data_IF_697633021046
#
_entry.id   IF_697633021046
#
_cell.length_a   1.000
_cell.length_b   1.000
_cell.length_c   1.000
_cell.angle_alpha   90.00
_cell.angle_beta   90.00
_cell.angle_gamma   90.00
#
_symmetry.space_group_name_H-M   'P 1'
#
loop_
_entity.id
_entity.type
_entity.pdbx_description
1 polymer ?
#
# COMPACT_ATOMS: atom_id res chain seq x y z
N UNK A 1 -28.15 -67.89 2.88
CA UNK A 1 -29.18 -66.65 2.97
C UNK A 1 -29.80 -65.98 2.07
N UNK A 2 -30.75 -65.60 1.87
CA UNK A 2 -31.58 -65.34 0.81
C UNK A 2 -31.75 -64.21 0.55
N UNK A 3 -31.55 -63.11 -0.89
CA UNK A 3 -31.68 -61.44 -1.42
C UNK A 3 -32.99 -60.87 -0.48
N UNK A 4 -33.48 -62.11 0.07
CA UNK A 4 -35.11 -60.90 0.87
C UNK A 4 -34.75 -60.88 1.82
N UNK A 5 -33.71 -61.38 2.83
CA UNK A 5 -33.02 -61.24 4.37
C UNK A 5 -32.35 -59.98 4.37
N UNK A 6 -32.01 -59.61 2.83
CA UNK A 6 -30.61 -58.01 3.52
C UNK A 6 -31.48 -56.65 3.41
N UNK A 7 -32.76 -56.81 2.61
CA UNK A 7 -33.75 -55.77 2.24
C UNK A 7 -34.33 -55.68 3.85
N UNK A 8 -34.62 -56.36 4.39
CA UNK A 8 -35.83 -56.17 5.95
C UNK A 8 -34.74 -55.81 6.54
N UNK A 9 -33.30 -55.85 6.64
CA UNK A 9 -32.27 -55.19 7.89
C UNK A 9 -32.43 -53.64 7.40
N UNK A 10 -32.41 -53.19 6.52
CA UNK A 10 -31.96 -52.05 5.95
C UNK A 10 -33.35 -50.95 6.15
N UNK A 11 -34.31 -51.43 6.51
CA UNK A 11 -36.10 -50.79 6.19
C UNK A 11 -36.16 -50.33 7.99
N UNK A 12 -35.50 -51.36 8.94
CA UNK A 12 -35.62 -50.95 10.14
C UNK A 12 -34.63 -49.91 11.09
N UNK A 13 -33.46 -49.67 10.38
CA UNK A 13 -32.30 -48.52 10.73
C UNK A 13 -33.15 -47.10 10.56
N UNK A 14 -34.36 -47.49 9.49
CA UNK A 14 -34.51 -45.71 9.10
C UNK A 14 -35.98 -45.16 9.88
N UNK A 15 -36.40 -46.44 10.33
CA UNK A 15 -37.45 -45.63 11.30
C UNK A 15 -37.76 -45.42 12.83
N UNK A 16 -35.95 -44.97 13.10
CA UNK A 16 -36.54 -44.69 14.58
C UNK A 16 -35.69 -42.80 14.70
N UNK A 17 -35.63 -42.08 13.66
CA UNK A 17 -35.23 -41.05 13.85
C UNK A 17 -36.13 -40.01 13.04
N UNK A 18 -37.52 -39.87 13.75
CA UNK A 18 -38.28 -39.33 13.40
C UNK A 18 -39.25 -38.37 14.53
N UNK A 19 -38.96 -37.59 15.07
CA UNK A 19 -39.71 -36.27 15.86
C UNK A 19 -40.57 -37.03 16.72
N UNK A 20 -41.11 -36.53 18.30
CA UNK A 20 -41.42 -36.05 18.81
C UNK A 20 -41.56 -35.22 20.15
N UNK A 21 -41.50 -34.60 20.60
CA UNK A 21 -41.15 -33.48 21.83
C UNK A 21 -41.60 -34.20 22.94
N UNK A 22 -41.33 -33.54 24.28
CA UNK A 22 -42.45 -33.45 25.06
C UNK A 22 -42.44 -32.15 25.71
N UNK A 23 -42.94 -31.40 25.64
CA UNK A 23 -43.30 -29.82 26.64
C UNK A 23 -43.38 -29.99 28.19
N UNK A 24 -42.53 -29.22 28.84
CA UNK A 24 -43.15 -28.62 30.55
C UNK A 24 -42.65 -29.29 31.54
N UNK A 25 -42.07 -28.52 31.95
CA UNK A 25 -41.92 -27.66 33.70
C UNK A 25 -41.50 -28.53 35.17
N UNK A 26 -40.51 -27.86 35.39
CA UNK A 26 -40.20 -27.31 37.16
C UNK A 26 -39.96 -28.53 37.76
N UNK A 27 -39.09 -28.53 39.10
CA UNK A 27 -38.32 -27.63 39.67
C UNK A 27 -36.80 -28.09 40.47
N UNK A 28 -35.80 -27.98 40.00
CA UNK A 28 -35.35 -27.43 41.87
C UNK A 28 -34.15 -28.11 42.15
N UNK A 29 -33.35 -27.85 42.61
CA UNK A 29 -31.77 -28.97 43.57
C UNK A 29 -30.69 -28.75 42.66
N UNK A 30 -29.70 -27.59 42.83
CA UNK A 30 -28.56 -27.58 43.47
C UNK A 30 -27.34 -27.53 42.26
N UNK A 31 -27.16 -26.18 41.66
CA UNK A 31 -26.48 -26.10 40.81
C UNK A 31 -25.67 -24.29 40.45
N UNK A 32 -25.78 -23.88 41.64
CA UNK A 32 -25.17 -22.28 42.22
C UNK A 32 -24.04 -22.94 42.45
N UNK A 33 -22.95 -22.46 41.50
CA UNK A 33 -21.82 -21.90 41.42
C UNK A 33 -20.99 -21.33 40.16
N UNK A 34 -20.91 -19.93 40.53
CA UNK A 34 -20.27 -19.43 39.92
C UNK A 34 -21.40 -18.39 38.32
N UNK A 35 -22.23 -17.71 38.66
CA UNK A 35 -22.48 -16.68 37.89
C UNK A 35 -21.84 -15.50 37.52
N UNK A 36 -21.13 -15.86 36.86
CA UNK A 36 -20.68 -14.06 36.26
C UNK A 36 -21.34 -13.43 35.79
N UNK A 37 -21.21 -12.54 36.80
CA UNK A 37 -22.32 -11.28 36.90
C UNK A 37 -21.71 -10.16 35.65
N UNK A 38 -22.93 -10.83 34.91
CA UNK A 38 -23.01 -9.85 33.59
C UNK A 38 -23.56 -8.38 33.56
N UNK A 39 -22.55 -7.14 33.74
CA UNK A 39 -22.76 -6.33 34.31
C UNK A 39 -22.86 -5.15 32.47
N UNK A 40 -24.56 -5.12 32.30
CA UNK A 40 -24.86 -4.89 30.97
C UNK A 40 -25.69 -2.97 31.10
N UNK A 41 -24.85 -2.26 30.55
CA UNK A 41 -24.78 -0.66 30.80
C UNK A 41 -25.81 -0.47 29.51
N UNK A 42 -27.43 -0.06 29.71
CA UNK A 42 -28.09 0.62 28.63
C UNK A 42 -27.75 2.23 28.61
N UNK A 43 -26.76 2.26 27.55
CA UNK A 43 -26.89 3.80 26.77
C UNK A 43 -28.06 3.80 26.25
N UNK A 44 -28.40 4.99 26.87
CA UNK A 44 -29.29 5.86 26.15
C UNK A 44 -29.18 6.03 24.46
N UNK A 45 -29.95 5.43 23.43
CA UNK A 45 -29.95 5.89 21.84
C UNK A 45 -29.82 7.05 21.67
N UNK A 46 -30.06 8.11 22.34
CA UNK A 46 -30.40 9.35 22.57
C UNK A 46 -28.13 10.65 23.09
N UNK A 47 -27.78 9.28 23.25
CA UNK A 47 -26.27 9.74 23.86
C UNK A 47 -25.41 9.25 22.58
N UNK A 48 -25.93 8.65 21.68
CA UNK A 48 -24.86 8.26 20.49
C UNK A 48 -25.42 9.21 19.41
N UNK A 49 -25.30 10.59 19.15
CA UNK A 49 -24.91 10.88 18.10
C UNK A 49 -24.92 12.91 18.38
N UNK A 50 -23.26 12.79 18.99
CA UNK A 50 -22.92 14.15 17.75
C UNK A 50 -22.52 13.69 16.59
N UNK A 51 -23.38 13.53 15.79
CA UNK A 51 -22.37 13.29 14.13
C UNK A 51 -21.29 13.86 13.71
N UNK A 52 -20.20 13.64 14.22
CA UNK A 52 -19.30 14.48 14.21
C UNK A 52 -18.94 14.01 12.72
N UNK A 53 -18.67 15.37 11.66
CA UNK A 53 -18.86 15.24 10.21
C UNK A 53 -17.18 14.87 10.54
N UNK A 54 -17.60 13.12 8.85
CA UNK A 54 -17.01 12.63 8.83
C UNK A 54 -15.41 13.42 8.24
N UNK A 55 -14.44 13.90 7.75
CA UNK A 55 -13.82 14.43 7.40
C UNK A 55 -12.70 13.74 6.71
N UNK A 56 -12.82 12.71 7.38
CA UNK A 56 -11.85 11.51 6.46
C UNK A 56 -11.81 11.50 5.29
N UNK A 57 -12.83 11.54 4.60
CA UNK A 57 -12.94 10.79 2.95
C UNK A 57 -12.40 12.93 2.42
N UNK A 58 -12.30 14.15 2.84
CA UNK A 58 -11.99 15.13 2.53
C UNK A 58 -10.02 15.02 3.10
N UNK A 59 -10.11 14.73 4.02
CA UNK A 59 -8.11 14.66 4.43
C UNK A 59 -7.60 13.85 3.46
N UNK A 60 -8.48 12.28 3.30
CA UNK A 60 -7.69 11.62 2.15
C UNK A 60 -7.95 11.18 1.08
N UNK A 61 -8.70 12.66 0.23
CA UNK A 61 -8.60 12.78 -1.38
C UNK A 61 -7.07 13.29 -2.05
N UNK A 62 -7.34 12.67 -2.51
CA UNK A 62 -5.79 12.52 -3.45
C UNK A 62 -4.79 11.72 -2.36
N UNK A 63 -4.99 10.89 -1.21
CA UNK A 63 -3.54 10.12 -0.68
C UNK A 63 -3.25 9.24 -1.33
N UNK A 64 -2.09 8.98 -1.62
CA UNK A 64 -1.48 8.38 -2.82
C UNK A 64 -1.46 6.86 -2.18
N UNK A 65 -2.70 6.84 -2.60
CA UNK A 65 -3.37 4.82 -2.75
C UNK A 65 -2.77 4.04 -3.59
N UNK A 66 -1.30 3.72 -3.50
CA UNK A 66 -0.62 3.01 -4.48
C UNK A 66 -0.32 1.52 -3.93
N UNK A 67 -1.20 1.06 -4.13
CA UNK A 67 -1.97 -0.20 -3.90
C UNK A 67 -2.04 -1.35 -4.99
N UNK A 68 -1.73 -2.26 -5.13
CA UNK A 68 -1.53 -3.56 -5.72
C UNK A 68 -3.20 -3.47 -6.82
N UNK A 69 -4.49 -2.98 -5.41
CA UNK A 69 -5.67 -3.49 -5.85
C UNK A 69 -6.38 -1.95 -5.97
N UNK A 70 -7.31 -1.14 -6.94
CA UNK A 70 -7.50 -0.09 -6.95
C UNK A 70 -8.39 0.14 -5.83
N UNK A 71 -8.32 0.98 -5.10
CA UNK A 71 -9.39 1.22 -3.81
C UNK A 71 -10.38 2.11 -4.33
N UNK A 72 -11.37 1.71 -5.03
CA UNK A 72 -12.79 2.64 -4.79
C UNK A 72 -13.22 3.45 -4.27
N UNK A 73 -12.87 3.44 -2.56
CA UNK A 73 -13.38 3.96 -1.20
C UNK A 73 -12.30 3.92 -0.76
N UNK A 74 -11.18 4.44 -0.06
CA UNK A 74 -10.47 4.18 1.20
C UNK A 74 -11.12 5.47 2.35
N UNK A 75 -11.67 4.63 3.24
CA UNK A 75 -11.54 5.42 4.67
C UNK A 75 -10.96 5.50 5.36
N UNK A 76 -9.62 5.14 5.59
CA UNK A 76 -8.34 5.32 6.38
C UNK A 76 -8.82 4.41 7.28
N UNK A 77 -7.91 3.76 8.30
CA UNK A 77 -7.44 2.45 9.06
C UNK A 77 -7.61 2.97 10.47
N UNK A 78 -7.59 4.65 10.68
CA UNK A 78 -7.41 5.36 11.99
C UNK A 78 -9.09 5.78 12.26
N UNK A 79 -9.19 6.09 13.13
CA UNK A 79 -10.77 6.59 13.73
C UNK A 79 -10.62 7.82 13.36
N UNK A 80 -11.64 8.87 13.09
CA UNK A 80 -11.67 10.25 12.54
C UNK A 80 -11.00 10.87 13.31
N UNK A 81 -11.31 11.23 14.62
CA UNK A 81 -9.97 11.69 15.70
C UNK A 81 -9.09 12.21 15.35
N UNK A 82 -8.65 10.82 15.09
CA UNK A 82 -6.97 11.02 14.51
C UNK A 82 -6.57 12.33 13.56
N UNK A 83 -7.75 11.95 12.41
CA UNK A 83 -7.45 12.25 11.19
C UNK A 83 -7.53 14.29 11.17
N UNK A 84 -8.62 14.43 12.18
CA UNK A 84 -8.79 15.94 12.70
C UNK A 84 -7.21 16.38 14.06
N UNK A 85 -6.81 15.68 13.63
CA UNK A 85 -5.27 16.40 14.03
C UNK A 85 -4.44 17.28 13.16
N UNK A 86 -4.74 16.29 11.41
CA UNK A 86 -4.01 16.85 10.55
C UNK A 86 -4.97 18.06 10.02
N UNK A 87 -4.20 19.21 10.53
CA UNK A 87 -4.77 20.76 9.61
C UNK A 87 -4.47 21.31 8.69
N UNK A 88 -3.66 20.10 7.94
CA UNK A 88 -3.65 21.00 6.24
C UNK A 88 -4.07 19.98 5.48
N UNK A 89 -4.84 21.21 4.45
CA UNK A 89 -5.25 20.55 3.23
C UNK A 89 -3.97 20.58 1.94
N UNK A 90 -4.11 19.18 1.17
CA UNK A 90 -3.44 19.08 -0.01
C UNK A 90 -3.87 18.64 -0.50
N UNK A 91 -3.16 18.89 -2.17
CA UNK A 91 -3.45 18.14 -3.24
C UNK A 91 -2.63 17.64 -4.18
N UNK A 92 -2.74 16.30 -4.15
CA UNK A 92 -2.10 15.51 -5.04
C UNK A 92 -3.11 14.47 -5.91
N UNK A 93 -1.97 13.86 -6.85
CA UNK A 93 -2.44 13.53 -8.22
C UNK A 93 -1.64 12.40 -8.67
N UNK A 94 -1.87 11.64 -9.47
CA UNK A 94 -0.97 10.76 -9.89
C UNK A 94 -0.48 11.35 -11.17
N UNK A 95 0.83 11.26 -11.66
CA UNK A 95 1.73 11.73 -12.84
C UNK A 95 1.16 11.31 -13.89
N UNK A 96 -0.19 10.25 -13.87
CA UNK A 96 -0.99 10.09 -15.52
C UNK A 96 -1.91 10.36 -15.67
N UNK A 97 -2.72 11.22 -14.11
CA UNK A 97 -4.04 11.78 -14.52
C UNK A 97 -3.62 13.03 -14.70
N UNK A 98 -2.70 13.96 -13.83
CA UNK A 98 -2.28 15.14 -13.70
C UNK A 98 -2.04 15.80 -14.92
N UNK A 99 -3.05 17.01 -15.05
CA UNK A 99 -2.32 17.68 -16.31
C UNK A 99 -1.25 18.66 -16.20
N UNK A 100 -0.09 18.03 -16.94
CA UNK A 100 0.72 18.57 -16.99
C UNK A 100 1.04 20.08 -17.38
N UNK A 101 0.30 21.13 -18.42
CA UNK A 101 0.48 22.11 -18.94
C UNK A 101 0.11 22.85 -18.26
N UNK A 102 -1.03 22.72 -17.35
CA UNK A 102 -1.42 23.74 -16.36
C UNK A 102 -0.10 23.59 -14.99
N UNK A 103 0.84 23.26 -14.79
CA UNK A 103 2.01 23.82 -14.36
C UNK A 103 2.56 24.87 -14.70
N UNK A 104 2.76 24.59 -16.04
CA UNK A 104 2.95 26.19 -16.48
C UNK A 104 2.78 27.19 -15.93
N UNK A 105 1.28 27.64 -15.39
CA UNK A 105 0.70 28.80 -15.28
C UNK A 105 0.26 28.85 -13.83
N UNK A 106 0.16 27.40 -13.48
CA UNK A 106 -0.04 27.71 -11.66
C UNK A 106 0.92 26.45 -11.02
N UNK A 107 1.73 27.17 -10.51
CA UNK A 107 2.69 25.94 -9.66
C UNK A 107 2.13 25.75 -8.88
N UNK A 108 0.76 26.36 -7.71
CA UNK A 108 0.66 25.48 -6.93
C UNK A 108 -1.14 24.39 -6.91
N UNK A 109 -1.26 24.04 -8.04
CA UNK A 109 -2.18 23.33 -8.30
C UNK A 109 -2.51 22.20 -7.93
N UNK A 110 -1.26 21.67 -8.05
CA UNK A 110 -0.83 20.47 -6.60
C UNK A 110 0.64 20.47 -6.24
N UNK A 111 0.73 20.12 -4.83
CA UNK A 111 1.31 19.89 -3.46
C UNK A 111 2.48 18.81 -4.36
N UNK A 112 1.52 18.11 -4.68
CA UNK A 112 2.43 16.75 -4.97
C UNK A 112 2.02 15.72 -6.31
N UNK A 113 2.73 15.46 -6.82
CA UNK A 113 2.75 14.59 -7.77
C UNK A 113 3.36 13.60 -7.57
N UNK A 114 2.73 12.23 -7.94
CA UNK A 114 3.11 10.77 -7.91
C UNK A 114 3.18 9.95 -9.13
N UNK A 115 3.75 8.94 -8.57
CA UNK A 115 4.22 7.49 -9.96
C UNK A 115 3.51 6.32 -8.77
N UNK A 116 2.54 5.66 -9.51
CA UNK A 116 2.74 4.13 -9.10
C UNK A 116 3.61 3.21 -9.78
N UNK A 117 3.74 2.43 -9.09
CA UNK A 117 4.71 1.15 -9.68
C UNK A 117 3.87 0.63 -10.75
N UNK A 118 5.11 0.69 -12.33
CA UNK A 118 5.16 -0.04 -13.56
C UNK A 118 4.86 -1.40 -13.30
N UNK A 119 4.29 -2.17 -14.31
CA UNK A 119 4.55 -3.44 -15.08
C UNK A 119 5.65 -3.52 -16.49
N UNK A 120 6.24 -4.39 -16.09
CA UNK A 120 7.61 -4.15 -17.16
C UNK A 120 7.51 -4.22 -18.62
N UNK A 121 5.54 -4.83 -18.82
CA UNK A 121 5.25 -4.34 -20.26
C UNK A 121 4.61 -2.50 -20.42
N UNK A 122 5.36 -1.90 -19.35
CA UNK A 122 5.05 -0.30 -19.59
C UNK A 122 6.50 -0.23 -19.62
N UNK A 123 7.38 -0.81 -19.34
CA UNK A 123 8.74 0.21 -18.70
C UNK A 123 9.01 0.76 -19.83
N UNK A 124 9.02 1.42 -20.65
CA UNK A 124 10.35 2.42 -21.64
C UNK A 124 11.35 2.54 -21.37
N UNK A 125 12.67 1.93 -21.58
CA UNK A 125 14.22 2.12 -21.33
C UNK A 125 14.29 2.55 -21.96
N UNK A 126 14.28 3.96 -22.92
CA UNK A 126 15.20 4.70 -24.09
C UNK A 126 16.41 5.44 -23.68
N UNK A 127 16.31 6.02 -22.43
CA UNK A 127 17.53 6.49 -22.28
C UNK A 127 17.99 6.24 -20.81
N UNK A 128 19.56 6.96 -20.37
CA UNK A 128 20.09 6.30 -19.37
C UNK A 128 19.39 7.92 -18.15
N UNK A 129 18.34 8.17 -18.42
CA UNK A 129 17.96 9.28 -17.18
C UNK A 129 16.35 8.22 -17.25
N UNK A 130 16.37 7.39 -15.86
CA UNK A 130 15.23 6.87 -14.98
C UNK A 130 14.05 7.63 -15.03
N UNK A 131 13.80 8.99 -13.82
CA UNK A 131 13.12 9.55 -14.19
C UNK A 131 12.58 9.89 -15.38
N UNK A 132 13.13 10.09 -16.50
CA UNK A 132 12.30 10.47 -18.15
C UNK A 132 11.59 8.67 -18.47
N UNK A 133 12.13 7.93 -17.97
CA UNK A 133 11.91 6.97 -18.68
C UNK A 133 10.66 6.40 -17.96
N UNK A 134 10.47 6.55 -16.45
CA UNK A 134 9.15 6.60 -16.15
C UNK A 134 8.13 7.38 -16.21
N UNK A 135 8.36 8.63 -16.11
CA UNK A 135 7.50 9.33 -17.28
C UNK A 135 7.08 9.44 -18.59
N UNK A 136 7.89 9.04 -19.62
CA UNK A 136 7.47 8.57 -20.53
C UNK A 136 6.77 7.61 -20.69
N UNK A 137 6.61 6.13 -19.78
CA UNK A 137 5.79 5.05 -19.30
C UNK A 137 4.35 5.56 -19.18
N UNK A 138 4.43 6.57 -18.37
CA UNK A 138 3.24 7.22 -18.10
C UNK A 138 2.41 7.99 -18.95
N UNK A 139 2.87 7.88 -20.63
CA UNK A 139 2.23 8.64 -21.54
C UNK A 139 2.49 10.23 -21.38
N UNK A 140 4.09 10.91 -20.97
CA UNK A 140 3.96 12.10 -20.96
C UNK A 140 5.15 12.65 -21.94
N UNK A 141 4.70 13.61 -22.71
CA UNK A 141 5.73 14.09 -23.66
C UNK A 141 6.95 14.69 -22.94
N UNK A 142 7.97 14.57 -24.24
CA UNK A 142 9.32 15.54 -23.70
C UNK A 142 9.12 16.50 -23.44
N UNK A 143 8.10 17.41 -23.98
CA UNK A 143 7.53 18.74 -23.76
C UNK A 143 7.23 18.66 -21.99
N UNK A 144 6.11 17.81 -22.43
CA UNK A 144 5.85 17.56 -20.23
C UNK A 144 6.62 17.81 -19.77
N UNK A 145 7.06 16.78 -19.68
CA UNK A 145 8.67 16.47 -18.78
C UNK A 145 9.54 17.23 -18.83
N UNK A 146 10.00 18.53 -19.68
CA UNK A 146 10.89 19.78 -19.35
C UNK A 146 9.65 20.75 -18.24
N UNK A 147 8.20 20.83 -18.65
CA UNK A 147 7.21 21.55 -17.77
C UNK A 147 7.33 21.02 -16.25
N UNK A 148 7.36 19.85 -16.08
CA UNK A 148 7.10 18.80 -15.10
C UNK A 148 8.67 19.14 -14.09
N UNK A 149 10.04 19.26 -15.06
CA UNK A 149 10.93 19.25 -14.16
C UNK A 149 10.99 20.77 -13.67
N UNK A 150 10.82 21.70 -14.74
CA UNK A 150 10.38 23.12 -14.41
C UNK A 150 9.67 23.17 -12.91
N UNK A 151 8.74 22.53 -12.97
CA UNK A 151 7.55 22.67 -11.41
C UNK A 151 8.95 22.21 -10.54
N UNK A 152 9.39 21.15 -10.24
CA UNK A 152 10.27 20.72 -9.74
C UNK A 152 11.09 21.53 -8.90
N UNK A 153 11.63 22.36 -9.99
CA UNK A 153 12.95 23.11 -9.72
C UNK A 153 12.38 24.55 -9.01
N UNK A 154 11.25 24.47 -8.92
CA UNK A 154 10.35 25.52 -8.48
C UNK A 154 9.98 25.70 -6.73
N UNK A 155 10.11 24.06 -7.19
CA UNK A 155 9.03 23.89 -5.18
C UNK A 155 8.67 22.87 -5.35
N UNK A 156 7.89 22.19 -6.11
CA UNK A 156 7.31 20.96 -6.72
C UNK A 156 8.00 19.87 -6.04
N UNK A 157 7.14 18.89 -5.47
CA UNK A 157 7.09 17.57 -4.57
C UNK A 157 6.94 16.40 -5.58
N UNK A 158 8.05 15.85 -6.31
CA UNK A 158 7.89 14.57 -7.01
C UNK A 158 8.07 12.69 -5.91
N UNK A 159 7.15 12.10 -5.78
CA UNK A 159 6.70 11.03 -5.03
C UNK A 159 6.82 10.05 -5.87
N UNK A 160 7.92 8.85 -6.18
CA UNK A 160 8.15 7.67 -6.92
C UNK A 160 7.89 6.28 -5.95
N UNK A 161 6.93 6.05 -6.47
CA UNK A 161 6.58 4.56 -5.74
C UNK A 161 7.20 3.53 -6.45
N UNK A 162 8.59 3.17 -6.43
CA UNK A 162 9.67 3.13 -7.45
C UNK A 162 9.69 1.56 -7.07
N UNK A 163 8.67 0.65 -7.82
CA UNK A 163 8.80 -0.73 -8.06
C UNK A 163 8.22 -0.95 -9.41
N UNK A 164 8.70 -1.89 -10.29
CA UNK A 164 9.00 -2.30 -11.24
C UNK A 164 8.31 -4.06 -11.02
N UNK A 165 7.26 -4.44 -11.51
CA UNK A 165 6.71 -6.44 -11.16
C UNK A 165 7.05 -6.72 -12.88
N UNK A 166 7.20 -8.07 -12.58
CA UNK A 166 6.99 -9.05 -13.38
C UNK A 166 5.88 -9.89 -13.23
N UNK A 167 5.06 -10.37 -14.02
CA UNK A 167 4.19 -11.50 -13.49
C UNK A 167 4.44 -12.82 -13.55
N UNK A 168 3.94 -13.82 -12.98
CA UNK A 168 4.54 -15.41 -13.41
C UNK A 168 4.05 -15.28 -15.08
N UNK A 169 3.04 -15.01 -15.50
CA UNK A 169 2.68 -14.83 -16.78
C UNK A 169 3.47 -14.35 -17.79
N UNK A 170 4.00 -12.97 -17.58
CA UNK A 170 5.35 -12.62 -18.41
C UNK A 170 6.42 -13.47 -18.30
N UNK A 171 6.79 -13.52 -17.15
CA UNK A 171 8.00 -14.93 -17.43
C UNK A 171 8.17 -16.07 -17.97
N UNK A 172 6.66 -17.02 -17.95
CA UNK A 172 6.63 -18.05 -18.87
C UNK A 172 5.79 -17.42 -20.47
N UNK A 173 5.44 -17.00 -20.73
CA UNK A 173 4.74 -16.46 -22.11
C UNK A 173 5.71 -15.26 -22.96
N UNK A 174 6.20 -14.65 -22.26
CA UNK A 174 6.62 -13.16 -22.88
C UNK A 174 8.09 -13.45 -23.08
N UNK A 175 8.91 -14.56 -22.82
CA UNK A 175 9.73 -15.32 -22.78
C UNK A 175 10.97 -14.11 -21.82
N UNK A 176 10.52 -13.58 -20.77
CA UNK A 176 11.01 -13.17 -19.72
C UNK A 176 12.09 -14.52 -18.51
N UNK A 177 13.59 -14.20 -18.56
CA UNK A 177 14.40 -15.02 -17.82
C UNK A 177 15.14 -13.95 -16.87
N UNK A 178 15.52 -15.25 -16.26
CA UNK A 178 17.02 -14.44 -15.13
C UNK A 178 17.57 -13.53 -15.58
N UNK A 179 18.27 -13.99 -17.26
CA UNK A 179 19.28 -13.12 -18.39
C UNK A 179 18.26 -11.83 -18.08
N UNK A 180 17.16 -11.79 -19.18
CA UNK A 180 16.55 -10.16 -18.95
C UNK A 180 16.70 -9.85 -17.83
N UNK A 181 16.06 -10.83 -16.75
CA UNK A 181 15.81 -9.51 -15.68
C UNK A 181 17.08 -8.90 -14.79
N UNK A 182 18.16 -9.84 -15.23
CA UNK A 182 19.57 -8.90 -14.55
C UNK A 182 20.00 -8.67 -15.53
N UNK A 183 19.73 -8.40 -16.91
CA UNK A 183 19.86 -7.28 -17.91
C UNK A 183 19.53 -5.71 -17.62
N UNK A 184 18.41 -6.41 -17.37
CA UNK A 184 17.19 -5.28 -17.01
C UNK A 184 17.55 -4.05 -15.21
N UNK A 185 18.10 -5.29 -14.62
CA UNK A 185 18.46 -4.74 -13.07
C UNK A 185 20.01 -4.19 -13.65
N UNK A 186 20.45 -4.48 -14.27
CA UNK A 186 22.19 -3.87 -14.46
C UNK A 186 21.62 -2.68 -15.25
N UNK A 187 20.92 -2.45 -16.38
CA UNK A 187 21.17 -1.23 -16.60
C UNK A 187 20.08 -0.05 -15.96
N UNK A 188 18.94 -0.89 -14.95
CA UNK A 188 18.49 0.09 -14.06
C UNK A 188 19.66 0.58 -13.23
N UNK A 189 20.32 -0.41 -12.77
CA UNK A 189 21.70 0.54 -11.61
C UNK A 189 22.56 1.23 -11.96
N UNK A 190 22.78 1.23 -13.41
CA UNK A 190 23.64 1.99 -13.78
C UNK A 190 22.85 3.91 -14.54
N UNK A 191 21.68 3.98 -14.29
CA UNK A 191 20.48 4.85 -14.77
C UNK A 191 20.79 5.66 -13.58
N UNK A 192 20.06 6.89 -13.75
CA UNK A 192 20.00 8.07 -12.62
C UNK A 192 19.07 8.83 -12.91
N UNK A 193 18.89 9.95 -11.75
CA UNK A 193 17.24 10.61 -11.75
C UNK A 193 18.13 11.89 -11.34
N UNK A 194 18.00 12.83 -12.02
CA UNK A 194 19.03 13.93 -12.07
C UNK A 194 19.92 14.22 -11.67
N UNK A 195 20.75 13.14 -11.94
CA UNK A 195 22.00 13.29 -11.39
C UNK A 195 22.63 12.06 -10.45
N UNK A 196 21.67 11.48 -9.83
CA UNK A 196 22.11 10.46 -8.63
C UNK A 196 21.98 9.42 -9.31
N UNK A 197 22.38 8.57 -8.19
CA UNK A 197 22.51 7.24 -8.74
C UNK A 197 21.01 6.59 -8.10
N UNK A 198 20.83 5.39 -8.58
CA UNK A 198 19.86 4.55 -8.01
C UNK A 198 20.24 3.11 -7.90
N UNK A 199 19.66 3.30 -6.70
CA UNK A 199 20.45 1.49 -5.76
C UNK A 199 18.97 0.63 -6.17
N UNK A 200 19.27 -0.58 -6.98
CA UNK A 200 18.19 -1.67 -7.43
C UNK A 200 18.63 -2.73 -6.30
N UNK A 201 17.36 -3.16 -6.41
CA UNK A 201 17.01 -4.55 -5.33
C UNK A 201 16.36 -5.71 -6.00
N UNK A 202 16.31 -6.74 -6.26
CA UNK A 202 15.59 -7.56 -7.08
C UNK A 202 15.02 -9.00 -5.99
N UNK A 203 13.56 -9.25 -5.63
CA UNK A 203 13.02 -10.49 -5.07
C UNK A 203 12.18 -10.83 -5.50
N UNK A 204 12.51 -12.19 -5.61
CA UNK A 204 11.40 -13.45 -6.50
C UNK A 204 10.61 -13.82 -5.46
N UNK A 205 9.67 -13.61 -5.40
CA UNK A 205 8.33 -14.48 -4.92
C UNK A 205 8.31 -15.83 -5.55
N UNK A 206 7.41 -16.89 -4.72
CA UNK A 206 7.88 -18.45 -5.29
C UNK A 206 6.39 -18.67 -6.14
N UNK A 207 6.42 -19.34 -7.15
CA UNK A 207 5.39 -19.49 -8.55
C UNK A 207 4.73 -20.52 -7.38
N UNK A 208 3.50 -21.01 -7.71
CA UNK A 208 2.75 -22.13 -7.30
C UNK A 208 2.44 -22.26 -8.94
N UNK A 209 2.03 -21.92 -9.99
CA UNK A 209 1.74 -22.24 -11.40
C UNK A 209 2.68 -21.29 -12.59
N UNK A 210 2.26 -21.40 -13.49
CA UNK A 210 2.28 -20.53 -14.60
C UNK A 210 1.54 -19.03 -14.59
N UNK A 211 0.38 -19.17 -13.97
CA UNK A 211 -0.17 -17.97 -13.76
C UNK A 211 -0.08 -16.90 -12.53
N UNK A 212 0.00 -18.04 -11.70
CA UNK A 212 0.17 -17.81 -9.73
C UNK A 212 1.02 -17.81 -9.13
N UNK A 213 1.47 -17.16 -8.11
CA UNK A 213 2.50 -16.52 -6.94
C UNK A 213 2.15 -16.58 -5.82
N UNK A 214 2.94 -17.18 -4.96
CA UNK A 214 2.60 -17.16 -3.26
C UNK A 214 3.02 -15.94 -2.84
N UNK A 215 2.01 -15.01 -2.47
CA UNK A 215 2.19 -13.37 -1.88
C UNK A 215 3.72 -13.75 -0.83
N UNK A 216 4.52 -12.66 -1.51
CA UNK A 216 5.76 -12.30 -0.79
C UNK A 216 5.75 -11.23 0.09
N UNK A 217 5.51 -11.51 1.23
CA UNK A 217 5.56 -10.49 2.47
C UNK A 217 6.68 -10.05 3.69
N UNK A 218 7.32 -8.88 3.38
CA UNK A 218 8.38 -8.71 4.15
C UNK A 218 8.39 -7.82 5.28
N UNK A 219 8.68 -8.22 6.27
CA UNK A 219 8.37 -7.40 7.36
C UNK A 219 9.34 -6.33 7.35
N UNK A 220 9.44 -5.32 7.63
CA UNK A 220 10.57 -3.91 7.62
C UNK A 220 10.55 -2.89 9.10
N UNK A 221 11.46 -3.36 10.05
CA UNK A 221 11.55 -3.01 11.67
C UNK A 221 12.38 -1.61 11.26
N UNK A 222 11.96 -0.43 10.76
CA UNK A 222 12.73 0.82 10.47
C UNK A 222 13.91 1.50 11.79
N UNK A 223 14.94 1.48 11.27
CA UNK A 223 15.78 2.36 12.23
C UNK A 223 15.20 3.62 12.60
N UNK A 224 14.93 3.74 14.08
CA UNK A 224 14.16 4.78 14.99
C UNK A 224 14.39 6.33 14.77
N UNK A 225 15.83 6.05 14.56
CA UNK A 225 16.34 7.32 14.47
C UNK A 225 16.66 7.91 13.16
N UNK A 226 16.46 7.42 11.89
CA UNK A 226 16.24 7.90 10.62
C UNK A 226 14.64 8.32 10.04
N UNK A 227 13.35 7.05 10.96
CA UNK A 227 12.48 7.79 10.43
C UNK A 227 12.28 8.97 11.59
N UNK A 228 12.56 8.89 12.56
CA UNK A 228 11.85 10.47 13.40
C UNK A 228 11.84 11.53 12.29
N UNK A 229 12.95 11.67 11.83
CA UNK A 229 13.01 12.46 11.11
C UNK A 229 11.91 13.38 10.33
N UNK A 230 10.92 12.47 9.91
CA UNK A 230 9.40 12.51 8.92
C UNK A 230 8.38 11.86 10.36
N UNK A 231 8.34 11.68 11.49
CA UNK A 231 7.66 11.62 12.69
C UNK A 231 7.09 12.84 12.87
N UNK A 232 5.92 13.42 12.26
CA UNK A 232 5.26 14.72 12.73
C UNK A 232 3.63 14.33 13.65
N UNK A 233 2.97 12.65 13.09
CA UNK A 233 2.35 12.59 13.94
C UNK A 233 2.93 11.63 15.28
N UNK A 234 1.92 12.02 16.32
CA UNK A 234 2.43 11.52 17.74
C UNK A 234 1.99 9.87 17.63
N UNK A 235 2.85 9.17 16.82
CA UNK A 235 2.56 8.01 16.96
C UNK A 235 3.72 7.39 15.98
N UNK A 236 4.02 6.26 16.96
CA UNK A 236 5.44 5.66 16.11
C UNK A 236 4.96 4.62 15.15
N UNK A 237 6.11 4.62 14.38
CA UNK A 237 6.19 3.65 12.87
C UNK A 237 6.83 1.90 13.40
N UNK A 238 6.26 1.53 13.79
CA UNK A 238 7.38 0.39 14.36
C UNK A 238 7.77 -0.79 13.01
N UNK A 239 6.72 -1.34 12.41
CA UNK A 239 6.40 -2.19 11.19
C UNK A 239 5.62 -1.63 10.05
N UNK A 240 6.66 -1.79 9.13
CA UNK A 240 6.00 -1.48 7.92
C UNK A 240 5.84 -3.30 6.61
N UNK A 241 5.02 -3.54 6.49
CA UNK A 241 5.09 -4.72 5.22
C UNK A 241 5.19 -4.12 3.75
N UNK A 242 6.08 -4.40 3.15
CA UNK A 242 6.30 -4.66 1.90
C UNK A 242 5.74 -5.70 1.16
N UNK A 243 4.53 -5.72 0.62
CA UNK A 243 3.56 -7.06 -0.10
C UNK A 243 4.20 -6.68 -1.60
N UNK A 244 4.52 -8.12 -2.21
CA UNK A 244 4.60 -8.02 -3.63
C UNK A 244 4.02 -9.66 -3.68
N UNK A 245 2.63 -9.54 -4.75
CA UNK A 245 1.89 -10.18 -5.08
C UNK A 245 2.50 -10.68 -6.61
N UNK A 246 3.34 -9.67 -7.12
CA UNK A 246 3.58 -10.94 -8.83
C UNK A 246 5.13 -11.55 -8.31
N UNK A 247 5.56 -12.23 -9.69
CA UNK A 247 6.76 -13.41 -9.77
C UNK A 247 8.39 -12.37 -9.48
N UNK A 248 8.19 -11.21 -9.82
CA UNK A 248 9.45 -10.47 -9.75
C UNK A 248 9.47 -9.00 -9.44
N UNK A 249 9.76 -8.54 -8.24
CA UNK A 249 9.71 -7.20 -7.83
C UNK A 249 10.96 -6.73 -7.97
N UNK A 250 11.14 -5.77 -8.67
CA UNK A 250 12.65 -4.73 -8.80
C UNK A 250 12.51 -3.43 -7.98
N UNK A 251 12.55 -3.32 -7.27
CA UNK A 251 12.79 -2.21 -6.30
C UNK A 251 13.76 -1.17 -6.21
N UNK A 252 13.33 -0.20 -6.89
CA UNK A 252 14.62 1.11 -7.11
C UNK A 252 14.64 2.48 -5.53
N UNK A 253 15.50 2.74 -5.37
CA UNK A 253 15.85 4.13 -4.51
C UNK A 253 16.72 4.79 -5.08
N UNK A 254 16.67 5.96 -4.53
CA UNK A 254 17.50 6.89 -4.54
C UNK A 254 18.93 6.88 -3.92
N UNK A 255 20.44 6.71 -4.10
CA UNK A 255 21.49 7.17 -3.32
C UNK A 255 21.43 8.74 -2.65
N UNK A 256 20.32 8.74 -2.13
CA UNK A 256 20.13 10.60 -1.76
C UNK A 256 20.59 10.21 0.39
N UNK A 257 19.14 10.90 0.76
CA UNK A 257 19.51 11.35 2.09
C UNK A 257 18.18 10.28 2.41
N UNK A 258 18.55 9.03 3.25
CA UNK A 258 17.39 7.93 3.46
C UNK A 258 16.55 8.54 4.69
N UNK A 259 14.97 7.96 4.23
CA UNK A 259 14.26 8.49 5.18
C UNK A 259 13.57 7.26 5.44
N UNK A 260 13.91 5.79 4.78
CA UNK A 260 12.94 4.90 5.83
C UNK A 260 14.54 3.65 5.05
N UNK A 261 15.32 2.97 6.45
CA UNK A 261 16.16 2.12 6.16
C UNK A 261 16.47 1.11 7.27
N UNK A 262 16.72 -0.47 6.83
CA UNK A 262 16.53 -1.59 8.20
C UNK A 262 17.83 -2.15 7.56
N UNK A 263 18.60 -2.15 8.36
CA UNK A 263 19.92 -2.94 8.37
C UNK A 263 20.45 -2.08 6.91
N UNK A 264 21.47 -2.82 6.12
CA UNK A 264 21.90 -1.99 4.94
C UNK A 264 21.25 -1.67 4.13
N UNK A 265 19.70 -1.81 3.67
CA UNK A 265 18.85 -1.51 2.85
C UNK A 265 18.23 -0.47 3.22
N UNK A 266 18.13 0.44 2.18
CA UNK A 266 17.20 1.96 1.86
C UNK A 266 16.08 1.14 1.12
N UNK A 267 14.74 2.00 1.77
CA UNK A 267 13.34 1.58 1.63
C UNK A 267 12.91 2.60 1.08
N UNK A 268 13.27 3.84 1.65
CA UNK A 268 13.07 5.09 0.90
C UNK A 268 13.82 6.50 0.81
N UNK A 269 14.03 7.21 0.43
CA UNK A 269 15.18 8.05 0.03
C UNK A 269 14.81 9.51 -0.44
N UNK A 270 15.27 10.49 -0.61
CA UNK A 270 14.93 11.78 -1.42
C UNK A 270 16.33 12.61 -1.61
N UNK A 271 16.16 13.71 -2.53
CA UNK A 271 16.97 14.48 -2.94
C UNK A 271 16.28 15.50 -2.96
N UNK A 272 17.10 16.38 -2.90
CA UNK A 272 16.77 17.88 -3.48
C UNK A 272 16.62 18.30 -4.84
N UNK A 273 16.00 18.61 -5.38
CA UNK A 273 16.20 19.09 -6.60
C UNK A 273 15.81 20.80 -7.29
N UNK A 274 16.48 21.91 -7.23
CA UNK A 274 16.06 23.31 -7.09
C UNK A 274 15.48 23.69 -5.59
N UNK A 275 14.12 24.27 -5.50
CA UNK A 275 13.47 24.42 -4.48
C UNK A 275 12.82 23.05 -3.99
N UNK A 276 12.74 22.11 -4.86
CA UNK A 276 11.51 20.77 -5.08
C UNK A 276 12.71 20.03 -4.33
N UNK A 277 11.47 18.91 -4.08
CA UNK A 277 12.11 17.27 -3.63
C UNK A 277 11.47 16.34 -4.45
N UNK A 278 12.55 15.30 -4.25
CA UNK A 278 12.24 14.02 -5.29
C UNK A 278 12.00 12.85 -3.91
N UNK A 279 11.24 12.14 -3.93
CA UNK A 279 10.82 11.27 -2.90
C UNK A 279 10.87 9.75 -3.54
N UNK A 280 11.42 8.70 -3.11
CA UNK A 280 11.69 7.83 -3.62
C UNK A 280 11.37 6.50 -2.03
N UNK A 281 9.96 5.40 -2.78
CA UNK A 281 10.17 4.72 -1.58
C UNK A 281 9.27 3.24 -2.06
N UNK A 282 9.55 2.20 -1.47
CA UNK A 282 8.77 0.79 -2.34
C UNK A 282 7.37 0.88 -1.30
N UNK A 283 6.70 0.62 -2.20
CA UNK A 283 4.78 0.18 -2.18
C UNK A 283 4.72 -0.45 -0.77
N UNK A 284 4.69 0.14 0.13
CA UNK A 284 4.52 -0.57 1.79
C UNK A 284 2.75 -0.31 1.85
N UNK A 285 2.22 -2.10 1.84
CA UNK A 285 1.08 -1.38 2.15
C UNK A 285 0.81 -0.77 3.02
N UNK A 286 -0.44 -0.25 2.82
CA UNK A 286 -1.12 1.09 3.49
C UNK A 286 -2.18 0.72 4.63
N UNK A 287 -3.19 -0.70 4.03
CA UNK A 287 -4.80 -1.15 4.37
C UNK A 287 -4.30 -1.89 5.79
N UNK A 288 -3.03 -2.90 5.82
CA UNK A 288 -2.92 -3.79 6.69
C UNK A 288 -2.96 -2.91 8.05
N UNK A 289 -3.69 -3.52 9.02
CA UNK A 289 -4.21 -2.63 10.24
C UNK A 289 -2.98 -3.19 11.39
N UNK A 290 -2.43 -3.96 11.29
CA UNK A 290 -0.75 -4.34 11.50
C UNK A 290 0.23 -4.02 11.48
N UNK A 291 0.08 -3.06 10.44
CA UNK A 291 1.75 -2.44 9.91
C UNK A 291 1.33 -1.11 9.76
N UNK A 292 2.61 0.33 9.60
CA UNK A 292 1.91 1.35 9.53
C UNK A 292 2.22 2.74 8.30
N UNK A 293 2.15 1.40 7.17
CA UNK A 293 2.03 2.24 6.02
C UNK A 293 1.16 2.83 5.48
N UNK A 294 -0.35 3.33 6.29
CA UNK A 294 -0.71 4.44 6.05
C UNK A 294 -0.27 5.93 6.78
N UNK A 295 0.20 5.61 8.43
CA UNK A 295 0.90 6.66 9.02
C UNK A 295 2.36 6.92 8.20
N UNK A 296 3.01 6.01 7.64
CA UNK A 296 4.37 6.45 6.75
C UNK A 296 3.49 7.42 5.89
N UNK A 297 3.45 7.42 5.05
CA UNK A 297 2.86 8.19 3.96
C UNK A 297 2.05 9.16 4.48
N UNK A 298 1.11 9.92 5.16
CA UNK A 298 0.70 10.69 6.38
C UNK A 298 2.22 11.65 6.44
N UNK A 299 3.08 11.04 7.23
CA UNK A 299 4.43 11.79 8.24
C UNK A 299 4.96 12.42 7.08
N UNK A 300 5.10 11.28 5.59
CA UNK A 300 6.42 12.08 5.09
C UNK A 300 5.42 13.05 3.87
N UNK A 301 4.07 12.59 3.64
CA UNK A 301 3.31 13.99 2.61
C UNK A 301 3.92 15.63 3.66
N UNK A 302 3.16 15.41 4.96
CA UNK A 302 3.14 16.23 6.08
C UNK A 302 4.73 16.73 6.19
N UNK A 303 5.43 16.28 6.46
CA UNK A 303 7.13 16.49 6.17
C UNK A 303 7.56 17.53 4.59
N UNK A 304 7.02 16.58 3.96
CA UNK A 304 7.79 16.84 2.99
C UNK A 304 7.21 18.59 2.28
N UNK A 305 5.71 18.87 2.75
CA UNK A 305 5.45 20.29 3.09
C UNK A 305 5.93 20.87 3.84
N UNK A 306 7.13 20.61 4.44
CA UNK A 306 7.84 21.15 6.13
C UNK A 306 6.66 21.58 6.94
N UNK A 307 5.83 20.88 6.96
CA UNK A 307 5.12 21.14 8.29
C UNK A 307 5.65 20.66 9.40
N UNK A 308 6.40 21.34 9.89
CA UNK A 308 6.99 21.58 11.22
C UNK A 308 6.35 21.89 12.25
N UNK A 309 5.37 21.08 13.17
CA UNK A 309 5.20 21.62 14.86
C UNK A 309 5.67 22.34 15.25
#
# INVERSE_FOLDING_TARGET
>A
MNKLNKILFYLFIIGLISACAPTSKTTQGDLDANKEEVYTFSIPANSISRELKDITPEILKGFPFVSFQPVSNFKGKYPPEFYTRIKHEWTAETLKSADIWKLRNDKNIYDFLYTTPLWIGDLQLTQNDLLKNIVYSSNISEEQFNVLENWIKQGGILWIESAIFISSYDYNLNNFNEKKIKDITDRLSVMTIFGNKVHVRTSYAKRIDEFNTEKLSMVISPEQNIIKRIMLLDRQIDKLLLEQTDYVGIYITLDGEPLIKSGDSVYASYINYGKGKIITIVPFDFKNVHYDGELLRLNLILWALNDRK
#
